data_IF_824954942728
#
_entry.id   IF_824954942728
#
_cell.length_a   1.000
_cell.length_b   1.000
_cell.length_c   1.000
_cell.angle_alpha   90.00
_cell.angle_beta   90.00
_cell.angle_gamma   90.00
#
_symmetry.space_group_name_H-M   'P 1'
#
loop_
_entity.id
_entity.type
_entity.pdbx_description
1 polymer ?
#
# COMPACT_ATOMS: atom_id res chain seq x y z
N UNK A 1 -4.67 -4.90 -16.51
CA UNK A 1 -4.94 -5.12 -14.59
C UNK A 1 -4.21 -6.37 -14.78
N UNK A 2 -4.00 -7.19 -15.83
CA UNK A 2 -3.36 -8.38 -15.28
C UNK A 2 -2.04 -8.58 -15.04
N UNK A 3 -1.31 -7.67 -15.24
CA UNK A 3 0.56 -7.33 -15.24
C UNK A 3 0.50 -6.71 -13.53
N UNK A 4 -0.21 -6.61 -13.02
CA UNK A 4 -0.67 -6.13 -11.49
C UNK A 4 -0.96 -7.32 -10.54
N UNK A 5 -1.72 -7.89 -11.19
CA UNK A 5 -2.58 -9.12 -10.49
C UNK A 5 -1.40 -10.45 -10.39
N UNK A 6 -0.75 -10.50 -11.45
CA UNK A 6 0.21 -10.94 -11.65
C UNK A 6 1.47 -11.02 -10.61
N UNK A 7 2.06 -9.93 -10.50
CA UNK A 7 2.94 -9.61 -9.75
C UNK A 7 2.99 -9.58 -8.50
N UNK A 8 1.53 -9.35 -7.82
CA UNK A 8 1.25 -9.19 -6.75
C UNK A 8 0.59 -10.75 -6.58
N UNK A 9 0.47 -11.92 -7.42
CA UNK A 9 0.53 -13.18 -8.46
C UNK A 9 1.72 -13.45 -7.41
N UNK A 10 2.71 -13.34 -7.61
CA UNK A 10 4.37 -13.50 -7.44
C UNK A 10 5.09 -13.03 -6.04
N UNK A 11 4.69 -12.31 -5.49
CA UNK A 11 4.98 -11.44 -4.20
C UNK A 11 5.49 -12.85 -3.01
N UNK A 12 5.77 -12.98 -2.73
CA UNK A 12 6.57 -13.28 -1.18
C UNK A 12 4.96 -13.28 0.16
N UNK A 13 4.76 -14.54 0.46
CA UNK A 13 3.34 -14.18 1.54
C UNK A 13 3.59 -12.81 2.65
N UNK A 14 4.92 -12.84 2.97
CA UNK A 14 5.05 -11.07 3.73
C UNK A 14 4.50 -10.31 3.16
N UNK A 15 5.09 -9.80 2.29
CA UNK A 15 5.18 -9.10 1.16
C UNK A 15 3.18 -8.53 0.88
N UNK A 16 3.06 -9.49 0.68
CA UNK A 16 1.40 -9.35 -0.03
C UNK A 16 0.79 -9.00 1.25
N UNK A 17 0.76 -9.29 2.42
CA UNK A 17 0.38 -9.19 3.84
C UNK A 17 0.70 -7.83 4.10
N UNK A 18 1.71 -6.93 4.00
CA UNK A 18 2.44 -5.50 3.97
C UNK A 18 1.85 -4.65 3.25
N UNK A 19 1.67 -5.32 1.79
CA UNK A 19 0.84 -4.48 0.71
C UNK A 19 -0.98 -4.27 1.04
N UNK A 20 -1.42 -5.38 0.94
CA UNK A 20 -2.62 -5.09 1.64
C UNK A 20 -3.03 -4.58 3.16
N UNK A 21 -1.97 -4.28 4.27
CA UNK A 21 -2.44 -3.74 5.36
C UNK A 21 -1.98 -1.99 4.58
N UNK A 22 -0.96 -2.46 4.23
CA UNK A 22 -0.74 -0.73 3.31
C UNK A 22 -2.05 -0.49 3.19
N UNK A 23 -2.57 -0.65 2.19
CA UNK A 23 -3.98 0.05 1.05
C UNK A 23 -4.77 -0.22 1.75
N UNK A 24 -5.60 -1.15 2.83
CA UNK A 24 -6.13 -1.20 4.45
C UNK A 24 -6.22 -0.16 5.08
N UNK A 25 -5.16 0.15 5.40
CA UNK A 25 -4.64 1.25 6.30
C UNK A 25 -4.93 2.62 5.70
N UNK A 26 -4.52 2.51 4.40
CA UNK A 26 -4.38 3.54 3.67
C UNK A 26 -5.73 3.93 3.06
N UNK A 27 -6.65 3.42 2.34
CA UNK A 27 -7.99 3.54 2.55
C UNK A 27 -9.15 3.79 3.40
N UNK A 28 -9.12 3.38 4.44
CA UNK A 28 -9.50 4.44 5.34
C UNK A 28 -8.96 5.01 6.20
N UNK A 29 -7.44 5.39 6.24
CA UNK A 29 -7.03 7.28 6.76
C UNK A 29 -7.52 8.15 5.71
N UNK A 30 -7.63 7.66 4.73
CA UNK A 30 -8.55 8.84 3.51
C UNK A 30 -10.26 8.73 4.07
N UNK A 31 -10.62 7.64 3.59
CA UNK A 31 -12.05 7.67 4.31
C UNK A 31 -12.57 8.37 5.36
N UNK A 32 -11.82 8.02 6.71
CA UNK A 32 -12.03 9.00 7.68
C UNK A 32 -10.99 10.26 7.71
N UNK A 33 -10.62 10.65 7.44
CA UNK A 33 -10.49 12.36 6.67
C UNK A 33 -11.24 13.11 5.73
N UNK A 34 -12.29 12.60 4.50
CA UNK A 34 -13.25 13.04 4.38
C UNK A 34 -14.32 12.75 5.22
N UNK A 35 -14.66 11.88 6.53
CA UNK A 35 -15.47 12.02 7.19
C UNK A 35 -15.15 12.74 8.35
N UNK A 36 -13.99 13.44 8.79
CA UNK A 36 -13.76 14.34 9.78
C UNK A 36 -12.97 15.81 9.63
N UNK A 37 -12.78 15.88 8.02
CA UNK A 37 -12.19 17.19 7.54
C UNK A 37 -10.81 17.30 8.25
N UNK A 38 -9.84 15.90 8.92
CA UNK A 38 -9.05 15.92 8.75
C UNK A 38 -7.48 15.98 8.04
N UNK A 39 -6.72 16.90 7.85
CA UNK A 39 -5.56 17.12 6.61
C UNK A 39 -4.65 15.99 7.09
N UNK A 40 -4.56 15.55 8.41
CA UNK A 40 -3.40 14.60 9.07
C UNK A 40 -3.65 13.28 8.65
N UNK A 41 -4.96 13.01 8.87
CA UNK A 41 -5.42 11.54 8.29
C UNK A 41 -5.85 11.34 6.58
N UNK A 42 -5.22 12.64 6.14
CA UNK A 42 -5.55 12.73 4.32
C UNK A 42 -4.30 11.93 4.11
N UNK A 43 -3.22 13.02 5.16
CA UNK A 43 -1.06 12.84 4.78
C UNK A 43 -0.88 11.47 5.24
N UNK A 44 -1.56 10.63 6.25
CA UNK A 44 -1.27 9.48 6.54
C UNK A 44 -1.81 8.31 5.63
N UNK A 45 -2.76 8.59 5.27
CA UNK A 45 -3.45 7.87 3.82
C UNK A 45 -3.17 7.62 2.92
N UNK A 46 -2.27 8.96 2.05
CA UNK A 46 -1.46 9.05 1.32
C UNK A 46 -0.38 8.38 1.55
N UNK A 47 0.17 8.39 2.48
CA UNK A 47 1.95 7.63 2.41
C UNK A 47 1.56 6.64 3.14
N UNK A 48 0.74 5.90 3.57
CA UNK A 48 0.01 4.47 3.42
C UNK A 48 0.15 4.01 2.02
N UNK A 49 -0.60 4.05 1.51
CA UNK A 49 -1.01 3.78 -0.04
C UNK A 49 0.16 4.22 -1.01
N UNK A 50 1.02 5.28 -1.11
CA UNK A 50 1.70 5.64 -1.92
C UNK A 50 3.43 5.01 -1.45
N UNK A 51 3.95 5.31 -0.07
CA UNK A 51 5.14 4.88 1.05
C UNK A 51 4.74 3.17 0.82
N UNK A 52 3.75 2.62 1.18
CA UNK A 52 3.89 1.59 1.67
C UNK A 52 3.38 0.59 0.29
N UNK A 53 2.83 0.89 -0.84
CA UNK A 53 3.21 0.41 -2.32
C UNK A 53 4.66 0.34 -2.95
N UNK A 54 5.19 1.60 -2.67
CA UNK A 54 6.88 1.58 -3.48
C UNK A 54 7.51 0.77 -2.71
N UNK A 55 7.52 1.03 -1.26
CA UNK A 55 8.57 -0.12 0.15
C UNK A 55 8.16 -1.18 -0.80
N UNK A 56 7.36 -1.81 -0.56
CA UNK A 56 6.78 -3.53 -1.18
C UNK A 56 7.32 -3.51 -2.54
N UNK A 57 7.00 -2.20 -2.84
CA UNK A 57 8.14 -3.04 -5.04
C UNK A 57 9.15 -2.50 -5.00
N UNK A 58 10.17 -2.27 -4.06
CA UNK A 58 11.55 -1.86 -3.99
C UNK A 58 12.16 -3.26 -3.05
N UNK A 59 11.63 -3.60 -2.30
CA UNK A 59 11.59 -4.64 -1.52
C UNK A 59 11.45 -6.04 -2.37
N UNK A 60 10.83 -6.22 -2.86
CA UNK A 60 10.60 -7.13 -3.61
C UNK A 60 11.48 -7.44 -5.30
N UNK A 61 12.13 -6.28 -5.61
CA UNK A 61 12.92 -5.86 -6.71
C UNK A 61 14.46 -5.99 -5.69
N UNK A 62 14.67 -5.98 -4.69
CA UNK A 62 16.14 -5.94 -4.25
C UNK A 62 16.38 -7.24 -3.55
N UNK A 63 15.13 -8.33 -3.76
CA UNK A 63 15.09 -9.94 -3.33
C UNK A 63 15.25 -10.65 -4.84
N UNK A 64 15.38 -9.60 -5.68
CA UNK A 64 15.02 -10.36 -7.33
C UNK A 64 16.36 -10.05 -7.93
N UNK A 65 17.11 -9.09 -7.66
CA UNK A 65 18.59 -8.63 -7.76
C UNK A 65 19.58 -9.41 -6.91
#
# INVERSE_FOLDING_TARGET
MERYILWFAGLGGFYRIVLTLALLVGIASVAASAASDSGLLLVVGLMWLVGGSAFVYLADRRERD
#
